data_IF_782159960103
#
_entry.id   IF_782159960103
#
_cell.length_a   1.000
_cell.length_b   1.000
_cell.length_c   1.000
_cell.angle_alpha   90.00
_cell.angle_beta   90.00
_cell.angle_gamma   90.00
#
_symmetry.space_group_name_H-M   'P 1'
#
loop_
_entity.id
_entity.type
_entity.pdbx_description
1 polymer ?
#
# COMPACT_ATOMS: atom_id res chain seq x y z
N UNK A 1 -5.59 -11.32 -12.52
CA UNK A 1 -4.81 -10.99 -13.81
C UNK A 1 -4.19 -11.91 -14.26
N UNK A 2 -4.03 -12.27 -15.25
CA UNK A 2 -3.00 -13.22 -15.96
C UNK A 2 -1.70 -12.38 -15.69
N UNK A 3 -1.18 -12.94 -14.73
CA UNK A 3 0.55 -12.19 -14.64
C UNK A 3 1.45 -12.63 -15.56
N UNK A 4 0.95 -13.26 -16.78
CA UNK A 4 1.91 -13.74 -17.92
C UNK A 4 1.51 -12.60 -18.47
N UNK A 5 0.46 -11.56 -18.49
CA UNK A 5 0.56 -10.76 -19.77
C UNK A 5 1.23 -9.93 -19.34
N UNK A 6 1.15 -9.29 -18.43
CA UNK A 6 1.49 -8.10 -17.06
C UNK A 6 3.58 -8.33 -17.76
N UNK A 7 3.67 -9.57 -17.35
CA UNK A 7 5.35 -9.97 -17.12
C UNK A 7 5.58 -9.63 -18.73
N UNK A 8 4.95 -9.84 -19.78
CA UNK A 8 5.25 -10.01 -21.17
C UNK A 8 5.38 -8.35 -22.06
N UNK A 9 4.22 -7.77 -21.18
CA UNK A 9 3.96 -5.99 -20.99
C UNK A 9 5.73 -5.47 -20.88
N UNK A 10 5.58 -5.88 -19.23
CA UNK A 10 6.90 -5.33 -18.49
C UNK A 10 8.53 -5.57 -19.58
N UNK A 11 8.47 -7.01 -20.22
CA UNK A 11 9.56 -6.95 -21.32
C UNK A 11 9.68 -6.27 -22.40
N UNK A 12 8.64 -5.94 -22.66
CA UNK A 12 8.85 -5.21 -23.84
C UNK A 12 8.91 -4.09 -24.08
N UNK A 13 7.99 -3.66 -22.31
CA UNK A 13 8.61 -2.46 -22.05
C UNK A 13 10.14 -1.87 -21.89
N UNK A 14 10.34 -3.13 -21.48
CA UNK A 14 12.49 -3.16 -21.02
C UNK A 14 13.33 -3.16 -22.19
N UNK A 15 12.61 -3.57 -23.46
CA UNK A 15 13.24 -4.10 -24.87
C UNK A 15 13.44 -2.99 -25.68
N UNK A 16 11.88 -1.75 -25.67
CA UNK A 16 11.40 -1.22 -26.56
C UNK A 16 11.64 0.29 -25.74
N UNK A 17 11.82 0.45 -24.31
CA UNK A 17 12.52 2.10 -23.77
C UNK A 17 13.75 1.86 -22.87
N UNK A 18 14.18 2.58 -22.79
CA UNK A 18 15.55 2.77 -21.75
C UNK A 18 14.79 2.91 -20.55
N UNK A 19 13.94 2.05 -20.05
CA UNK A 19 13.42 1.33 -18.82
C UNK A 19 14.62 1.88 -17.57
N UNK A 20 15.89 2.02 -17.49
CA UNK A 20 16.66 2.12 -16.64
C UNK A 20 16.71 3.43 -15.89
N UNK A 21 15.78 4.50 -16.31
CA UNK A 21 15.19 5.59 -16.00
C UNK A 21 14.85 6.07 -15.25
N UNK A 22 13.80 5.14 -15.02
CA UNK A 22 12.59 4.46 -14.74
C UNK A 22 12.55 4.19 -12.96
N UNK A 23 12.55 4.87 -11.70
CA UNK A 23 13.34 5.03 -10.82
C UNK A 23 11.77 4.61 -9.76
N UNK A 24 10.92 4.17 -9.88
CA UNK A 24 9.64 4.50 -9.03
C UNK A 24 8.45 3.94 -9.94
N UNK A 25 7.89 2.74 -9.24
CA UNK A 25 6.95 1.82 -10.19
C UNK A 25 5.64 2.23 -8.96
N UNK A 26 4.18 3.01 -9.18
CA UNK A 26 3.67 2.62 -8.36
C UNK A 26 2.51 2.03 -8.31
N UNK A 27 2.09 0.54 -7.63
CA UNK A 27 1.15 0.06 -7.61
C UNK A 27 -0.20 -0.63 -7.21
N UNK A 28 -0.94 -1.56 -7.23
CA UNK A 28 -1.84 -1.89 -6.05
C UNK A 28 -1.29 -2.97 -5.41
N UNK A 29 -1.96 -3.19 -3.81
CA UNK A 29 -1.73 -4.25 -3.07
C UNK A 29 -1.50 -5.46 -3.57
N UNK A 30 -1.41 -5.76 -4.71
CA UNK A 30 -1.02 -7.43 -5.41
C UNK A 30 0.17 -7.73 -5.85
N UNK A 31 0.12 -8.74 -5.05
CA UNK A 31 1.39 -9.39 -4.84
C UNK A 31 1.83 -10.59 -6.16
N UNK A 32 0.84 -10.38 -6.87
CA UNK A 32 1.03 -11.24 -8.48
C UNK A 32 1.67 -9.86 -9.12
N UNK A 33 1.10 -8.92 -8.63
CA UNK A 33 2.20 -7.45 -9.82
C UNK A 33 3.19 -7.42 -9.75
N UNK A 34 3.27 -7.35 -7.87
CA UNK A 34 4.57 -6.56 -7.29
C UNK A 34 6.04 -7.58 -7.91
N UNK A 35 5.56 -9.15 -8.15
CA UNK A 35 6.19 -9.89 -7.90
C UNK A 35 6.97 -10.00 -9.59
N UNK A 36 5.89 -9.97 -10.66
CA UNK A 36 6.68 -9.85 -11.70
C UNK A 36 6.96 -8.49 -11.89
N UNK A 37 6.51 -7.57 -11.64
CA UNK A 37 7.80 -5.96 -11.55
C UNK A 37 9.17 -6.32 -11.05
N UNK A 38 9.07 -7.13 -9.91
CA UNK A 38 10.47 -7.13 -9.23
C UNK A 38 11.10 -7.80 -10.32
N UNK A 39 10.49 -9.02 -10.89
CA UNK A 39 11.09 -10.23 -11.88
C UNK A 39 12.35 -9.68 -13.02
N UNK A 40 10.39 -8.61 -13.90
CA UNK A 40 11.45 -8.13 -15.40
C UNK A 40 12.38 -7.07 -14.77
N UNK A 41 11.84 -5.80 -14.19
CA UNK A 41 12.51 -4.56 -13.42
C UNK A 41 13.33 -4.18 -12.24
N UNK A 42 14.28 -5.59 -11.66
CA UNK A 42 14.61 -5.42 -10.34
C UNK A 42 15.06 -4.36 -9.35
N UNK A 43 15.48 -3.38 -10.92
CA UNK A 43 16.13 -2.12 -10.00
C UNK A 43 15.14 -0.83 -9.65
N UNK A 44 14.20 -0.91 -10.18
CA UNK A 44 12.90 -0.35 -9.68
C UNK A 44 12.67 -0.04 -8.19
N UNK A 45 12.29 1.25 -7.56
CA UNK A 45 11.55 1.03 -6.71
C UNK A 45 9.97 0.64 -6.73
N UNK A 46 9.29 0.02 -5.61
CA UNK A 46 8.23 -0.48 -6.15
C UNK A 46 7.77 0.35 -4.96
N UNK A 47 6.29 1.02 -4.82
CA UNK A 47 5.70 1.96 -3.93
C UNK A 47 4.02 1.74 -4.52
N UNK A 48 3.27 1.59 -3.15
CA UNK A 48 1.82 1.55 -3.03
C UNK A 48 1.15 3.17 -3.35
N UNK A 49 0.31 2.55 -4.56
CA UNK A 49 -0.50 3.50 -4.92
C UNK A 49 -1.20 4.39 -3.68
N UNK A 50 -1.05 5.88 -3.57
CA UNK A 50 -1.66 6.59 -2.78
C UNK A 50 -3.13 6.70 -2.65
N UNK A 51 -3.68 6.52 -3.92
CA UNK A 51 -5.19 6.55 -4.31
C UNK A 51 -5.55 4.96 -3.86
N UNK A 52 -5.34 3.90 -4.31
CA UNK A 52 -5.84 2.08 -3.97
C UNK A 52 -5.61 2.41 -2.75
N UNK A 53 -4.68 2.41 -1.99
CA UNK A 53 -4.40 2.51 -0.26
C UNK A 53 -5.38 3.13 0.23
N UNK A 54 -5.41 4.49 0.10
CA UNK A 54 -6.51 5.20 0.75
C UNK A 54 -7.96 4.95 0.88
N UNK A 55 -8.00 4.31 -0.65
CA UNK A 55 -9.74 4.14 -0.86
C UNK A 55 -9.77 2.20 -0.01
N UNK A 56 -8.52 1.62 -0.56
CA UNK A 56 -9.20 0.40 0.35
C UNK A 56 -9.35 0.56 1.93
N UNK A 57 -8.70 1.37 2.95
CA UNK A 57 -8.77 2.27 3.86
C UNK A 57 -10.28 2.20 4.23
N UNK A 58 -10.40 3.44 3.25
CA UNK A 58 -12.03 3.90 3.48
C UNK A 58 -13.20 2.85 3.48
N UNK A 59 -13.19 1.84 1.98
CA UNK A 59 -13.97 1.42 2.06
C UNK A 59 -14.10 0.13 3.22
N UNK A 60 -12.74 -0.94 3.88
CA UNK A 60 -12.96 -1.28 4.94
C UNK A 60 -13.88 -0.77 6.25
N UNK A 61 -13.37 0.72 6.67
CA UNK A 61 -13.65 1.24 7.48
C UNK A 61 -15.44 1.87 7.37
N UNK A 62 -15.70 1.87 6.15
CA UNK A 62 -17.02 1.92 6.04
C UNK A 62 -18.10 1.01 5.98
N UNK A 63 -17.79 -0.02 6.51
CA UNK A 63 -18.00 -1.46 6.46
C UNK A 63 -18.43 -1.66 8.00
N UNK A 64 -17.50 -1.18 8.97
CA UNK A 64 -17.31 -1.06 10.32
C UNK A 64 -18.47 -0.44 10.82
N UNK A 65 -19.23 -0.45 11.88
CA UNK A 65 -20.21 0.26 12.84
C UNK A 65 -19.52 2.39 13.42
N UNK A 66 -18.60 2.81 12.69
CA UNK A 66 -17.74 3.69 12.60
C UNK A 66 -18.60 5.06 12.39
N UNK A 67 -18.69 6.06 12.97
CA UNK A 67 -18.64 7.69 12.55
C UNK A 67 -18.38 7.82 11.48
N UNK A 68 -18.79 8.78 11.26
CA UNK A 68 -18.11 9.80 9.81
C UNK A 68 -16.68 10.30 10.22
N UNK A 69 -16.71 10.95 11.66
CA UNK A 69 -15.99 11.69 12.16
C UNK A 69 -14.98 10.36 12.67
N UNK A 70 -14.73 9.58 12.71
CA UNK A 70 -13.79 8.57 13.40
C UNK A 70 -13.16 7.98 11.89
N UNK A 71 -14.16 7.63 11.03
CA UNK A 71 -13.21 7.07 10.17
C UNK A 71 -12.84 8.60 9.27
N UNK A 72 -12.91 9.78 9.42
CA UNK A 72 -12.06 10.86 8.53
C UNK A 72 -10.66 10.17 9.58
N UNK A 73 -10.75 10.80 10.76
CA UNK A 73 -9.71 10.79 11.49
C UNK A 73 -8.73 9.54 11.26
N UNK A 74 -9.33 8.40 11.25
CA UNK A 74 -8.24 7.20 11.34
C UNK A 74 -7.99 6.99 9.95
N UNK A 75 -8.84 7.47 8.82
CA UNK A 75 -7.77 7.62 6.89
C UNK A 75 -6.74 8.88 7.37
N UNK A 76 -7.20 10.47 7.81
CA UNK A 76 -6.07 10.89 8.06
C UNK A 76 -4.39 10.27 9.01
N UNK A 77 -4.90 9.80 9.79
CA UNK A 77 -3.92 9.05 11.10
C UNK A 77 -2.81 8.05 9.57
N UNK A 78 -3.69 7.42 9.03
CA UNK A 78 -3.04 6.36 8.12
C UNK A 78 -2.56 6.93 7.06
N UNK A 79 -3.03 8.11 6.13
CA UNK A 79 -2.00 8.41 5.27
C UNK A 79 -0.89 9.48 5.87
N UNK A 80 -0.81 10.24 7.11
CA UNK A 80 0.28 10.37 7.77
C UNK A 80 1.34 9.24 7.73
N UNK A 81 1.42 7.72 8.21
CA UNK A 81 1.56 7.04 8.71
C UNK A 81 2.10 6.70 7.67
N UNK A 82 1.82 6.36 6.59
CA UNK A 82 2.24 5.59 5.18
C UNK A 82 3.35 6.62 4.35
N UNK A 83 2.92 7.95 4.77
CA UNK A 83 4.05 8.81 4.15
C UNK A 83 5.27 9.21 5.07
N UNK A 84 5.41 8.62 6.23
CA UNK A 84 6.22 8.53 7.10
C UNK A 84 7.68 7.96 6.74
N UNK A 85 8.68 8.64 6.88
CA UNK A 85 10.07 8.09 6.71
C UNK A 85 10.86 7.99 7.67
N UNK A 86 10.50 8.61 8.74
CA UNK A 86 10.54 8.42 10.06
C UNK A 86 9.99 7.12 11.09
N UNK A 87 10.54 5.90 11.69
CA UNK A 87 10.16 4.80 11.97
C UNK A 87 9.34 4.85 12.87
N UNK A 88 9.97 5.89 14.26
CA UNK A 88 9.55 6.54 15.27
C UNK A 88 8.52 7.22 15.03
N UNK A 89 8.23 8.10 14.00
CA UNK A 89 7.22 8.34 14.06
C UNK A 89 5.66 7.45 13.50
N UNK A 90 6.29 6.60 12.41
CA UNK A 90 5.33 5.98 12.23
C UNK A 90 4.89 4.92 12.97
N UNK A 91 5.56 4.44 14.15
CA UNK A 91 5.45 3.64 15.39
C UNK A 91 4.13 4.29 16.08
N UNK A 92 4.62 5.86 16.37
CA UNK A 92 3.39 6.76 17.55
C UNK A 92 2.54 7.08 16.24
N UNK A 93 2.10 7.38 15.13
CA UNK A 93 0.83 7.23 14.56
C UNK A 93 0.02 5.82 14.35
N UNK A 94 0.75 4.59 14.77
CA UNK A 94 0.35 3.04 14.50
C UNK A 94 0.05 2.86 16.21
N UNK A 95 0.47 3.12 17.36
CA UNK A 95 -0.31 3.30 18.36
C UNK A 95 -1.18 4.32 18.92
N UNK A 96 -1.37 5.14 17.84
CA UNK A 96 -2.49 6.26 18.40
C UNK A 96 -3.59 5.49 17.23
N UNK A 97 -3.43 5.13 16.45
CA UNK A 97 -4.59 4.21 15.36
C UNK A 97 -5.13 3.01 16.13
N UNK A 98 -3.99 2.65 16.94
CA UNK A 98 -4.56 0.93 17.80
C UNK A 98 -5.13 1.70 19.25
N UNK A 99 -4.94 3.16 19.90
CA UNK A 99 -5.59 3.33 20.38
C UNK A 99 -6.95 3.55 20.47
N UNK A 100 -7.32 4.12 19.53
CA UNK A 100 -8.67 4.82 19.09
C UNK A 100 -9.56 3.90 18.09
N UNK A 101 -9.00 2.63 17.90
CA UNK A 101 -9.35 1.80 16.43
C UNK A 101 -10.16 0.12 17.75
N UNK A 102 -11.43 0.35 17.28
CA UNK A 102 -12.53 -0.80 18.06
C UNK A 102 -11.31 -2.24 17.32
N UNK A 103 -11.54 -3.43 18.37
CA UNK A 103 -11.00 -4.44 17.67
C UNK A 103 -10.76 -5.16 16.52
N UNK A 104 -12.13 -5.17 15.76
CA UNK A 104 -12.14 -5.35 14.75
C UNK A 104 -11.77 -4.50 13.48
N UNK A 105 -11.57 -3.31 13.68
CA UNK A 105 -10.76 -2.11 12.80
C UNK A 105 -9.45 -2.29 13.23
N UNK A 106 -8.83 -2.56 14.48
CA UNK A 106 -7.71 -2.90 14.58
C UNK A 106 -6.71 -3.82 14.29
N UNK A 107 -7.42 -5.51 13.75
CA UNK A 107 -8.02 -6.37 13.44
C UNK A 107 -7.39 -6.16 11.78
N UNK A 108 -7.98 -5.60 11.24
CA UNK A 108 -7.98 -5.16 10.03
C UNK A 108 -6.35 -4.32 9.62
N UNK A 109 -6.03 -3.33 10.27
CA UNK A 109 -4.57 -2.96 10.13
C UNK A 109 -3.58 -3.65 10.38
N UNK A 110 -3.70 -4.53 11.61
CA UNK A 110 -2.73 -5.71 12.00
C UNK A 110 -2.40 -6.67 10.32
N UNK A 111 -3.75 -6.73 10.08
CA UNK A 111 -3.28 -8.43 9.00
C UNK A 111 -3.54 -7.61 7.75
N UNK A 112 -3.77 -6.71 7.30
CA UNK A 112 -3.54 -6.08 5.59
C UNK A 112 -2.62 -4.88 5.63
N UNK A 113 -2.28 -4.74 6.72
CA UNK A 113 -0.98 -3.07 6.55
C UNK A 113 0.39 -3.32 7.47
N UNK A 114 0.23 -3.59 8.57
CA UNK A 114 1.33 -3.73 9.76
C UNK A 114 2.12 -5.10 9.66
N UNK A 115 1.37 -6.33 9.51
CA UNK A 115 1.95 -7.58 9.64
C UNK A 115 2.32 -8.14 8.15
N UNK A 116 1.74 -7.30 7.28
CA UNK A 116 2.62 -7.58 5.68
C UNK A 116 3.62 -7.23 5.45
N UNK A 117 4.66 -8.15 5.23
CA UNK A 117 6.29 -8.50 4.94
C UNK A 117 6.45 -7.15 3.85
N UNK A 118 7.34 -6.19 4.26
CA UNK A 118 7.54 -4.69 3.52
C UNK A 118 7.70 -4.91 2.23
N UNK A 119 6.90 -4.06 1.20
CA UNK A 119 7.19 -3.93 -0.25
C UNK A 119 8.62 -3.21 -0.17
#
# INVERSE_FOLDING_TARGET
EDSTILSSCLLFFDSSFDSQRTKTIFVDKDMAEICAIKSSLPFVNIRLCAFHTTTAVKKALQQKKLSSSQISCLIDLFIEQRSCMDMSKYNALKDKISEISPPDVLSYFVCNWWNCPQL
#
